data_IF_261090627087
#
_entry.id   IF_261090627087
#
_cell.length_a   1.000
_cell.length_b   1.000
_cell.length_c   1.000
_cell.angle_alpha   90.00
_cell.angle_beta   90.00
_cell.angle_gamma   90.00
#
_symmetry.space_group_name_H-M   'P 1'
#
loop_
_entity.id
_entity.type
_entity.pdbx_description
1 polymer ?
#
# COMPACT_ATOMS: atom_id res chain seq x y z
N UNK A 1 -1.91 -26.75 -3.94
CA UNK A 1 -3.03 -26.68 -2.95
C UNK A 1 -2.87 -25.15 -2.94
N UNK A 2 -4.16 -24.42 -2.94
CA UNK A 2 -4.41 -22.99 -2.38
C UNK A 2 -4.20 -22.45 -0.79
N UNK A 3 -3.11 -22.48 -0.50
CA UNK A 3 -3.24 -21.54 0.94
C UNK A 3 -4.62 -20.79 0.96
N UNK A 4 -5.63 -21.35 1.12
CA UNK A 4 -6.52 -20.50 1.60
C UNK A 4 -6.19 -19.55 3.01
N UNK A 5 -5.80 -18.44 2.74
CA UNK A 5 -5.42 -17.45 3.74
C UNK A 5 -6.36 -16.54 4.09
N UNK A 6 -6.79 -16.65 5.41
CA UNK A 6 -7.89 -16.53 6.38
C UNK A 6 -7.97 -14.91 5.74
N UNK A 7 -9.16 -14.11 5.74
CA UNK A 7 -9.45 -12.81 5.70
C UNK A 7 -8.75 -12.26 6.55
N UNK A 8 -8.76 -12.35 7.87
CA UNK A 8 -8.19 -11.73 8.61
C UNK A 8 -6.65 -11.95 8.64
N UNK A 9 -6.01 -13.32 7.83
CA UNK A 9 -4.47 -13.08 7.63
C UNK A 9 -4.32 -12.09 6.45
N UNK A 10 -5.56 -12.20 5.15
CA UNK A 10 -5.24 -11.11 4.30
C UNK A 10 -5.23 -9.65 4.72
N UNK A 11 -5.81 -9.21 5.50
CA UNK A 11 -5.77 -7.79 6.20
C UNK A 11 -4.79 -7.61 7.24
N UNK A 12 -4.08 -8.55 8.08
CA UNK A 12 -3.06 -8.18 8.80
C UNK A 12 -1.56 -8.41 7.40
N UNK A 13 -1.41 -8.76 6.25
CA UNK A 13 -0.66 -9.13 5.39
C UNK A 13 -0.61 -7.58 4.73
N UNK A 14 -1.76 -7.27 4.37
CA UNK A 14 -2.14 -5.70 3.45
C UNK A 14 -1.29 -4.85 4.38
N UNK A 15 -1.61 -4.88 5.40
CA UNK A 15 -1.51 -3.59 6.68
C UNK A 15 -0.20 -3.67 6.68
N UNK A 16 0.40 -4.36 6.99
CA UNK A 16 2.17 -4.93 7.18
C UNK A 16 2.62 -4.27 6.04
N UNK A 17 2.42 -4.31 4.66
CA UNK A 17 3.09 -4.02 3.45
C UNK A 17 3.05 -2.76 3.62
N UNK A 18 1.75 -2.30 3.33
CA UNK A 18 1.37 -0.85 3.81
C UNK A 18 2.45 0.02 4.97
N UNK A 19 2.60 -0.50 5.58
CA UNK A 19 3.36 0.36 6.86
C UNK A 19 4.83 0.08 6.43
N UNK A 20 5.39 -1.26 6.34
CA UNK A 20 6.57 -0.94 5.83
C UNK A 20 7.04 -0.47 4.66
N UNK A 21 5.98 0.26 3.73
CA UNK A 21 6.06 1.13 2.67
C UNK A 21 6.56 2.03 3.08
N UNK A 22 5.88 2.84 3.65
CA UNK A 22 5.50 4.01 4.45
C UNK A 22 6.96 4.57 5.00
N UNK A 23 7.65 3.06 5.92
CA UNK A 23 8.97 3.16 6.50
C UNK A 23 10.24 3.47 5.63
N UNK A 24 9.95 2.22 4.24
CA UNK A 24 10.95 2.73 3.06
C UNK A 24 11.24 4.27 2.36
N UNK A 25 9.85 4.77 2.48
CA UNK A 25 9.62 6.09 1.76
C UNK A 25 10.42 6.64 2.64
N UNK A 26 10.03 6.89 4.12
CA UNK A 26 10.71 7.72 4.86
C UNK A 26 12.01 7.86 4.59
N UNK A 27 12.64 6.13 4.83
CA UNK A 27 14.13 6.75 4.31
C UNK A 27 14.94 7.08 3.55
N UNK A 28 14.05 6.66 2.97
CA UNK A 28 14.60 7.10 0.65
C UNK A 28 14.58 8.65 1.54
N UNK A 29 13.48 9.53 1.30
CA UNK A 29 13.36 10.72 1.86
C UNK A 29 14.57 11.36 2.54
N UNK A 30 14.61 10.70 4.18
CA UNK A 30 15.92 11.09 4.96
C UNK A 30 17.30 11.07 3.96
N UNK A 31 17.38 9.82 3.13
CA UNK A 31 18.42 9.77 2.31
C UNK A 31 18.72 10.52 1.51
N UNK A 32 17.77 11.34 0.65
CA UNK A 32 18.10 12.17 -0.33
C UNK A 32 18.13 13.71 0.67
N UNK A 33 17.88 14.01 1.62
CA UNK A 33 17.49 14.80 2.35
C UNK A 33 18.88 15.63 2.94
N UNK A 34 20.21 14.01 3.36
CA UNK A 34 21.52 14.28 3.49
C UNK A 34 22.23 13.99 2.47
N UNK A 35 21.70 13.65 1.16
CA UNK A 35 22.91 14.04 0.08
C UNK A 35 22.60 15.75 -0.29
N UNK A 36 21.79 16.63 0.10
CA UNK A 36 22.17 17.61 -0.28
C UNK A 36 23.29 18.44 0.59
N UNK A 37 24.30 17.94 -0.17
CA UNK A 37 25.69 18.96 0.15
C UNK A 37 25.85 20.44 -0.56
N UNK A 38 26.66 20.89 0.15
CA UNK A 38 26.37 22.50 0.00
C UNK A 38 26.83 22.63 -1.61
N UNK A 39 25.61 22.70 -2.70
CA UNK A 39 25.45 22.85 -4.17
C UNK A 39 26.32 24.47 -4.46
N UNK A 40 26.59 24.65 -5.80
CA UNK A 40 27.05 25.85 -6.40
C UNK A 40 25.94 25.37 -6.91
N UNK A 41 24.81 26.89 -6.92
CA UNK A 41 23.71 26.75 -7.76
C UNK A 41 24.03 27.08 -9.15
N UNK A 42 25.11 27.31 -9.46
CA UNK A 42 25.46 27.98 -10.98
C UNK A 42 25.90 26.31 -11.65
N UNK A 43 26.46 25.53 -10.74
CA UNK A 43 26.85 24.28 -11.54
C UNK A 43 25.47 23.30 -12.15
N UNK A 44 25.68 23.38 -13.97
CA UNK A 44 24.95 22.53 -14.56
C UNK A 44 24.63 21.05 -13.65
N UNK A 45 26.11 20.29 -13.52
CA UNK A 45 25.72 18.91 -12.82
C UNK A 45 25.22 18.91 -11.15
N UNK A 46 25.50 20.52 -10.84
CA UNK A 46 24.40 20.35 -9.46
C UNK A 46 23.09 20.17 -9.42
N UNK A 47 22.96 21.20 -10.13
CA UNK A 47 21.07 21.44 -11.04
C UNK A 47 20.59 20.15 -11.36
N UNK A 48 21.14 19.47 -12.11
CA UNK A 48 20.91 18.16 -12.52
C UNK A 48 20.50 17.00 -11.44
N UNK A 49 21.97 16.98 -10.67
CA UNK A 49 21.54 16.11 -9.43
C UNK A 49 20.40 16.29 -8.85
N UNK A 50 20.36 17.77 -8.40
CA UNK A 50 19.22 18.35 -7.46
C UNK A 50 17.62 17.55 -8.17
N UNK A 51 17.63 17.82 -9.25
CA UNK A 51 16.49 17.55 -10.27
C UNK A 51 16.39 16.05 -10.44
N UNK A 52 17.34 15.36 -9.92
CA UNK A 52 16.80 13.79 -10.18
C UNK A 52 16.97 13.41 -8.77
N UNK A 53 17.18 14.13 -7.55
CA UNK A 53 17.16 13.54 -6.40
C UNK A 53 15.34 13.94 -5.81
N UNK A 54 14.83 15.14 -6.18
CA UNK A 54 13.52 15.51 -6.28
C UNK A 54 12.98 14.68 -6.81
N UNK A 55 13.35 14.65 -8.19
CA UNK A 55 12.03 12.97 -8.92
C UNK A 55 12.40 11.74 -8.36
N UNK A 56 13.63 11.35 -7.46
CA UNK A 56 13.66 10.27 -6.74
C UNK A 56 12.40 10.40 -5.46
N UNK A 57 12.60 11.37 -4.97
CA UNK A 57 11.51 11.33 -3.85
C UNK A 57 10.02 11.27 -4.19
N UNK A 58 9.95 12.14 -5.36
CA UNK A 58 8.43 12.55 -5.88
C UNK A 58 7.63 10.93 -6.20
N UNK A 59 8.58 10.28 -6.54
CA UNK A 59 8.37 9.20 -7.01
C UNK A 59 7.83 7.94 -6.69
N UNK A 60 8.76 7.70 -5.32
CA UNK A 60 8.76 6.99 -4.28
C UNK A 60 7.21 7.26 -3.06
N UNK A 61 7.28 8.72 -3.61
CA UNK A 61 5.75 9.01 -2.29
C UNK A 61 4.57 8.84 -3.46
N UNK A 62 4.71 9.31 -4.72
CA UNK A 62 3.78 8.88 -4.92
C UNK A 62 3.07 7.58 -5.06
N UNK A 63 4.04 6.51 -5.26
CA UNK A 63 3.87 4.82 -5.47
C UNK A 63 3.75 4.50 -3.79
N UNK A 64 3.91 5.14 -2.39
CA UNK A 64 3.31 4.84 -1.55
C UNK A 64 1.67 5.54 -0.80
N UNK A 65 1.48 6.39 -1.42
CA UNK A 65 0.19 6.99 -2.13
C UNK A 65 -0.50 5.69 -2.88
N UNK A 66 -0.37 5.53 -3.91
CA UNK A 66 -1.20 4.74 -4.82
C UNK A 66 -1.21 3.13 -3.71
N UNK A 67 -0.27 2.57 -3.24
CA UNK A 67 -0.53 1.60 -2.22
C UNK A 67 -1.17 1.56 -0.99
N UNK A 68 -1.17 2.40 -0.47
CA UNK A 68 -1.68 3.01 0.78
C UNK A 68 -3.01 2.83 0.39
N UNK A 69 -3.62 3.37 -0.73
CA UNK A 69 -5.01 3.67 -0.95
C UNK A 69 -5.36 2.33 -1.71
N UNK A 70 -4.55 1.40 -2.12
CA UNK A 70 -5.12 -0.15 -3.01
C UNK A 70 -5.46 -0.77 -1.79
N UNK A 71 -4.05 -0.81 -0.27
CA UNK A 71 -4.38 -1.65 0.51
C UNK A 71 -5.97 -0.93 1.44
N UNK A 72 -6.00 -0.16 1.48
CA UNK A 72 -7.58 0.64 2.10
C UNK A 72 -8.44 0.27 1.95
N UNK A 73 -8.33 -0.25 0.24
CA UNK A 73 -9.69 -0.71 -0.75
C UNK A 73 -9.63 -2.11 -0.28
N UNK A 74 -8.46 -2.82 -0.44
CA UNK A 74 -8.35 -4.48 -0.29
C UNK A 74 -8.72 -4.95 0.96
N UNK A 75 -8.51 -4.16 2.06
CA UNK A 75 -8.96 -4.03 3.47
C UNK A 75 -10.65 -4.04 3.65
N UNK A 76 -10.98 -2.87 3.18
CA UNK A 76 -12.85 -2.65 2.37
C UNK A 76 -13.37 -3.40 2.23
N UNK A 77 -13.04 -4.14 0.94
CA UNK A 77 -13.19 -5.00 0.13
C UNK A 77 -13.27 -6.96 1.09
N UNK A 78 -12.40 -6.78 1.69
CA UNK A 78 -12.27 -8.61 2.67
C UNK A 78 -13.29 -7.94 3.75
N UNK A 79 -13.33 -6.98 4.45
CA UNK A 79 -14.56 -7.16 5.42
C UNK A 79 -15.70 -6.93 4.95
N UNK A 80 -16.48 -6.42 3.64
CA UNK A 80 -17.79 -6.23 3.33
C UNK A 80 -17.72 -8.56 2.55
N UNK A 81 -16.76 -8.62 2.23
CA UNK A 81 -16.32 -10.63 2.14
C UNK A 81 -16.89 -10.79 3.28
N UNK A 82 -16.30 -10.58 4.24
CA UNK A 82 -16.71 -11.04 5.57
C UNK A 82 -18.14 -11.21 6.35
N UNK A 83 -18.62 -9.43 6.02
CA UNK A 83 -19.97 -9.43 6.49
C UNK A 83 -21.12 -10.60 5.32
N UNK A 84 -21.10 -10.31 3.90
CA UNK A 84 -21.86 -11.01 3.20
C UNK A 84 -21.88 -12.56 3.51
N UNK A 85 -20.74 -13.27 3.74
CA UNK A 85 -20.11 -14.47 4.50
C UNK A 85 -21.18 -14.55 5.59
N UNK A 86 -21.06 -14.16 6.61
CA UNK A 86 -21.36 -14.31 7.92
C UNK A 86 -22.91 -13.95 7.76
N UNK A 87 -23.64 -13.40 7.26
CA UNK A 87 -24.74 -13.01 6.45
C UNK A 87 -25.64 -14.01 5.95
N UNK A 88 -25.01 -14.26 5.18
CA UNK A 88 -25.14 -15.98 4.46
C UNK A 88 -25.13 -16.98 5.37
N UNK A 89 -24.70 -16.93 6.54
CA UNK A 89 -24.44 -17.96 7.30
C UNK A 89 -25.18 -18.18 8.92
N UNK A 90 -26.21 -16.93 8.43
CA UNK A 90 -27.23 -16.90 9.75
C UNK A 90 -28.72 -17.18 10.03
N UNK A 91 -28.98 -18.15 8.82
CA UNK A 91 -29.25 -19.31 8.33
C UNK A 91 -29.10 -20.41 9.53
N UNK A 92 -27.91 -20.82 9.82
CA UNK A 92 -27.31 -22.24 10.51
C UNK A 92 -27.62 -23.15 9.87
N UNK A 93 -28.32 -23.14 8.58
CA UNK A 93 -28.25 -23.98 7.54
C UNK A 93 -27.43 -24.47 6.30
N UNK A 94 -27.12 -25.34 6.07
CA UNK A 94 -26.10 -26.57 5.21
C UNK A 94 -26.59 -26.16 3.85
N UNK A 95 -27.30 -25.05 3.82
CA UNK A 95 -27.47 -24.87 1.97
C UNK A 95 -27.57 -23.59 2.10
N UNK A 96 -26.65 -23.10 0.79
CA UNK A 96 -26.53 -21.42 0.13
C UNK A 96 -27.88 -21.93 -0.78
N UNK A 97 -29.00 -20.45 -0.09
CA UNK A 97 -29.58 -19.97 -1.00
C UNK A 97 -29.28 -19.63 -2.24
N UNK A 98 -29.08 -19.72 -3.49
CA UNK A 98 -28.74 -19.48 -4.47
C UNK A 98 -29.92 -18.26 -5.10
N UNK A 99 -29.78 -17.31 -4.81
CA UNK A 99 -30.12 -16.32 -5.84
C UNK A 99 -30.10 -16.10 -6.92
N UNK A 100 -30.38 -17.13 -8.13
CA UNK A 100 -30.02 -17.46 -9.19
C UNK A 100 -31.06 -15.75 -9.48
N UNK A 101 -30.44 -15.21 -10.77
CA UNK A 101 -31.14 -14.29 -11.35
C UNK A 101 -32.40 -14.95 -12.15
#
# INVERSE_FOLDING_TARGET
MVNIVSLDAVKAIVGDAAGALTVMTDDVGTTVDSLVLASKADSPLDRDMTGKLDWIRDTFAAAASDVAEQSGITVEATGYGTTVLADADLDGGVSVRSTAV
#
